data_IF_378894308942
#
_entry.id   IF_378894308942
#
_cell.length_a   1.000
_cell.length_b   1.000
_cell.length_c   1.000
_cell.angle_alpha   90.00
_cell.angle_beta   90.00
_cell.angle_gamma   90.00
#
_symmetry.space_group_name_H-M   'P 1'
#
loop_
_entity.id
_entity.type
_entity.pdbx_description
1 polymer ?
#
# COMPACT_ATOMS: atom_id res chain seq x y z
N UNK A 1 14.91 37.16 -5.44
CA UNK A 1 13.11 37.03 -5.00
C UNK A 1 13.01 36.07 -6.04
N UNK A 2 12.63 35.75 -7.47
CA UNK A 2 12.30 34.47 -8.09
C UNK A 2 12.87 33.27 -7.88
N UNK A 3 14.58 32.71 -7.90
CA UNK A 3 15.40 32.15 -7.72
C UNK A 3 14.77 31.26 -5.86
N UNK A 4 15.08 32.38 -4.69
CA UNK A 4 14.61 32.14 -3.66
C UNK A 4 13.03 31.60 -3.01
N UNK A 5 12.45 31.89 -4.30
CA UNK A 5 10.86 31.24 -4.11
C UNK A 5 10.96 30.14 -4.63
N UNK A 6 11.87 29.58 -5.57
CA UNK A 6 11.72 28.48 -6.30
C UNK A 6 12.36 27.57 -5.48
N UNK A 7 13.77 28.13 -4.62
CA UNK A 7 14.27 27.39 -3.55
C UNK A 7 13.30 26.91 -2.32
N UNK A 8 13.07 28.07 -1.45
CA UNK A 8 11.97 27.37 -0.87
C UNK A 8 10.87 26.35 -1.33
N UNK A 9 10.22 26.53 -2.46
CA UNK A 9 8.71 25.75 -2.55
C UNK A 9 9.64 24.08 -2.95
N UNK A 10 10.90 24.17 -3.75
CA UNK A 10 11.53 22.70 -3.33
C UNK A 10 11.58 22.17 -1.89
N UNK A 11 12.43 22.97 -0.87
CA UNK A 11 12.35 22.65 0.43
C UNK A 11 11.32 21.82 0.90
N UNK A 12 10.06 23.34 0.66
CA UNK A 12 8.66 22.31 1.56
C UNK A 12 8.42 21.60 0.70
N UNK A 13 8.74 21.27 -0.46
CA UNK A 13 8.17 20.23 -1.27
C UNK A 13 9.02 18.45 -0.57
N UNK A 14 9.80 18.49 -0.23
CA UNK A 14 11.10 17.67 0.23
C UNK A 14 10.56 17.32 1.29
N UNK A 15 10.10 18.48 2.05
CA UNK A 15 10.08 18.41 3.86
C UNK A 15 8.78 17.55 4.03
N UNK A 16 7.63 17.90 2.99
CA UNK A 16 6.01 17.82 3.01
C UNK A 16 6.28 16.22 2.86
N UNK A 17 6.72 15.87 1.58
CA UNK A 17 7.36 14.21 0.87
C UNK A 17 7.31 13.83 2.15
N UNK A 18 8.80 13.56 2.58
CA UNK A 18 9.39 13.06 3.55
C UNK A 18 8.44 12.70 5.13
N UNK A 19 7.55 14.38 5.47
CA UNK A 19 6.33 14.01 6.59
C UNK A 19 5.19 13.65 6.49
N UNK A 20 4.53 13.82 4.96
CA UNK A 20 3.33 12.92 4.86
C UNK A 20 3.09 11.77 3.95
N UNK A 21 2.76 10.73 4.28
CA UNK A 21 2.53 9.46 3.45
C UNK A 21 1.71 9.27 1.97
N UNK A 22 0.94 10.30 2.61
CA UNK A 22 -0.10 10.51 0.91
C UNK A 22 0.68 11.47 -0.15
N UNK A 23 1.71 12.00 0.04
CA UNK A 23 2.35 13.00 -0.76
C UNK A 23 2.59 12.41 -2.18
N UNK A 24 2.76 11.26 -2.16
CA UNK A 24 3.78 10.38 -3.36
C UNK A 24 2.53 10.77 -4.39
N UNK A 25 1.30 10.38 -3.73
CA UNK A 25 0.09 9.97 -4.92
C UNK A 25 -0.18 11.63 -5.16
N UNK A 26 -0.50 12.40 -4.16
CA UNK A 26 -0.71 13.88 -4.88
C UNK A 26 1.07 14.32 -6.01
N UNK A 27 2.09 14.25 -5.48
CA UNK A 27 2.93 14.68 -6.51
C UNK A 27 2.79 13.74 -8.17
N UNK A 28 2.60 12.65 -8.11
CA UNK A 28 2.42 11.67 -9.22
C UNK A 28 1.34 12.24 -10.23
N UNK A 29 0.12 12.94 -9.38
CA UNK A 29 -1.12 13.13 -10.41
C UNK A 29 -0.59 14.30 -10.59
N UNK A 30 -0.15 15.15 -9.66
CA UNK A 30 0.40 16.91 -10.29
C UNK A 30 1.24 16.82 -11.68
N UNK A 31 2.56 15.63 -11.61
CA UNK A 31 3.28 15.60 -12.60
C UNK A 31 3.05 14.74 -13.64
N UNK A 32 1.54 13.63 -13.95
CA UNK A 32 0.84 13.64 -14.70
C UNK A 32 -0.21 14.37 -15.39
N UNK A 33 -0.88 15.61 -14.69
CA UNK A 33 -1.79 16.66 -15.03
C UNK A 33 -0.10 17.45 -16.18
N UNK A 34 0.96 17.56 -14.96
CA UNK A 34 1.72 18.76 -15.65
C UNK A 34 2.36 18.20 -17.31
N UNK A 35 2.65 16.57 -17.46
CA UNK A 35 3.21 16.17 -18.69
C UNK A 35 2.12 16.02 -20.52
N UNK A 36 0.63 15.86 -19.31
CA UNK A 36 -0.53 16.08 -20.28
C UNK A 36 -0.31 17.72 -20.86
N UNK A 37 -0.32 18.26 -19.72
CA UNK A 37 -0.57 20.01 -20.06
C UNK A 37 0.40 20.26 -21.08
N UNK A 38 1.77 19.59 -20.79
CA UNK A 38 3.41 19.54 -22.11
C UNK A 38 3.21 19.32 -23.54
N UNK A 39 2.61 18.56 -23.23
CA UNK A 39 1.79 17.49 -24.49
C UNK A 39 0.72 18.38 -25.40
N UNK A 40 -0.60 19.22 -25.02
CA UNK A 40 -1.11 20.10 -25.08
C UNK A 40 -0.58 21.17 -25.56
N UNK A 41 0.32 21.79 -24.83
CA UNK A 41 1.21 22.75 -25.25
C UNK A 41 1.76 22.98 -26.50
N UNK A 42 2.93 21.58 -26.33
CA UNK A 42 3.30 20.82 -27.87
C UNK A 42 2.31 20.99 -28.81
N UNK A 43 1.27 20.45 -29.12
CA UNK A 43 0.05 20.02 -29.79
C UNK A 43 -0.62 21.55 -30.27
N UNK A 44 -0.69 22.78 -29.46
CA UNK A 44 -0.97 23.64 -29.73
C UNK A 44 0.43 24.62 -30.50
N UNK A 45 1.75 24.45 -30.36
CA UNK A 45 2.62 25.35 -30.63
C UNK A 45 2.75 24.90 -32.21
N UNK A 46 2.36 23.56 -32.63
CA UNK A 46 2.34 23.20 -34.24
C UNK A 46 1.35 23.94 -35.05
N UNK A 47 0.21 24.53 -34.23
CA UNK A 47 -0.27 25.57 -34.90
C UNK A 47 -0.23 27.07 -34.87
N UNK A 48 0.28 27.62 -33.58
CA UNK A 48 0.63 28.88 -32.75
C UNK A 48 1.89 29.49 -32.21
N UNK A 49 2.06 29.79 -31.94
CA UNK A 49 3.08 30.53 -31.32
C UNK A 49 2.48 30.09 -29.92
N UNK A 50 3.19 29.91 -28.51
CA UNK A 50 3.04 29.72 -27.33
C UNK A 50 3.87 30.32 -26.68
N UNK A 51 3.32 30.91 -25.71
CA UNK A 51 4.38 31.44 -24.44
C UNK A 51 5.96 30.65 -23.86
N UNK A 52 6.91 30.57 -24.54
CA UNK A 52 8.02 29.85 -23.31
C UNK A 52 8.08 29.89 -21.87
N UNK A 53 7.34 31.18 -21.36
CA UNK A 53 7.43 30.88 -20.03
C UNK A 53 6.36 30.20 -19.18
N UNK A 54 5.07 29.18 -19.97
CA UNK A 54 4.33 28.27 -19.44
C UNK A 54 5.15 26.71 -19.44
N UNK A 55 6.09 27.02 -20.82
CA UNK A 55 6.57 25.03 -21.36
C UNK A 55 7.53 25.51 -20.25
N UNK A 56 8.41 26.64 -19.58
CA UNK A 56 9.30 26.66 -18.45
C UNK A 56 8.57 26.41 -16.79
N UNK A 57 7.80 26.95 -16.72
CA UNK A 57 6.83 26.28 -15.58
C UNK A 57 6.51 24.80 -15.64
N UNK A 58 5.88 24.57 -16.95
CA UNK A 58 5.42 23.46 -16.39
C UNK A 58 6.75 21.96 -15.75
N UNK A 59 7.81 22.39 -16.80
CA UNK A 59 8.88 21.57 -16.80
C UNK A 59 9.63 21.91 -15.52
N UNK A 60 9.42 23.21 -14.67
CA UNK A 60 10.04 23.41 -13.49
C UNK A 60 9.07 22.89 -12.17
N UNK A 61 8.06 23.16 -12.75
CA UNK A 61 6.93 22.21 -11.52
C UNK A 61 7.37 20.59 -11.83
N UNK A 62 7.04 20.03 -12.96
CA UNK A 62 7.32 18.44 -12.99
C UNK A 62 9.02 18.45 -11.98
N UNK A 63 9.88 18.84 -12.35
CA UNK A 63 11.19 19.25 -11.57
C UNK A 63 10.95 18.92 -10.64
N UNK A 64 10.33 19.62 -9.57
CA UNK A 64 10.02 19.85 -8.28
C UNK A 64 9.30 18.66 -7.89
N UNK A 65 8.01 18.33 -8.54
CA UNK A 65 7.60 16.47 -8.07
C UNK A 65 8.25 15.52 -8.21
N UNK A 66 9.18 15.68 -9.18
CA UNK A 66 10.47 14.43 -9.42
C UNK A 66 11.05 14.56 -7.68
N UNK A 67 11.65 15.11 -7.49
CA UNK A 67 12.81 15.32 -6.53
C UNK A 67 11.72 15.02 -5.09
N UNK A 68 10.39 15.39 -4.61
CA UNK A 68 9.78 15.30 -3.61
C UNK A 68 9.37 13.59 -3.80
N UNK A 69 8.76 13.03 -4.77
CA UNK A 69 8.01 11.88 -5.05
C UNK A 69 10.04 11.02 -4.96
N UNK A 70 11.27 11.54 -5.13
CA UNK A 70 12.47 10.95 -5.01
C UNK A 70 12.77 11.05 -3.30
N UNK A 71 12.76 12.16 -3.03
CA UNK A 71 12.54 12.18 -1.50
C UNK A 71 11.56 11.34 -0.31
N UNK A 72 10.45 11.06 -1.07
CA UNK A 72 9.55 10.21 -0.05
C UNK A 72 10.05 8.54 -0.27
N UNK A 73 10.93 8.41 -1.06
CA UNK A 73 11.01 6.65 -1.25
C UNK A 73 12.60 6.68 -0.23
N UNK A 74 12.65 7.58 0.46
CA UNK A 74 13.44 7.55 1.66
C UNK A 74 12.85 8.16 3.02
N UNK A 75 11.71 8.02 3.09
CA UNK A 75 10.67 8.75 4.37
C UNK A 75 11.32 6.50 5.24
N UNK A 76 11.58 7.07 6.47
CA UNK A 76 11.52 5.69 7.42
C UNK A 76 10.02 4.86 7.30
N UNK A 77 10.35 3.68 7.49
CA UNK A 77 9.00 3.08 7.63
C UNK A 77 8.78 3.07 9.32
N UNK A 78 7.32 3.47 9.68
CA UNK A 78 7.10 2.96 10.84
C UNK A 78 7.29 1.44 11.50
N UNK A 79 7.46 1.13 12.68
CA UNK A 79 8.08 0.10 13.27
C UNK A 79 6.76 -1.22 12.85
N UNK A 80 7.27 -2.21 12.26
CA UNK A 80 6.44 -3.46 11.61
C UNK A 80 5.58 -3.73 12.64
N UNK A 81 6.04 -3.89 13.56
CA UNK A 81 5.19 -4.67 15.30
C UNK A 81 5.35 -3.42 16.18
N UNK A 82 4.04 -3.43 17.04
CA UNK A 82 3.91 -2.65 18.81
C UNK A 82 4.70 -3.24 19.48
N UNK A 83 5.56 -2.73 20.09
CA UNK A 83 6.23 -3.46 20.90
C UNK A 83 5.75 -3.48 22.28
N UNK A 84 4.51 -3.22 23.01
CA UNK A 84 3.97 -3.14 24.04
C UNK A 84 2.33 -2.85 23.73
N UNK A 85 1.70 -3.33 24.81
CA UNK A 85 0.33 -3.43 24.38
C UNK A 85 -0.74 -5.10 24.67
N UNK A 86 -1.79 -5.02 24.45
CA UNK A 86 -2.56 -5.86 24.70
C UNK A 86 -2.06 -6.86 22.96
N UNK A 87 -2.55 -8.33 22.90
CA UNK A 87 -2.32 -8.84 21.90
C UNK A 87 -3.07 -8.11 20.72
N UNK A 88 -4.55 -7.94 20.63
CA UNK A 88 -4.99 -7.34 20.29
C UNK A 88 -4.71 -5.85 19.43
N UNK A 89 -3.79 -4.99 20.08
CA UNK A 89 -3.72 -4.19 19.90
C UNK A 89 -2.30 -4.31 19.16
N UNK A 90 -1.56 -5.50 19.59
CA UNK A 90 -0.41 -5.40 18.47
C UNK A 90 -1.04 -6.55 16.85
N UNK A 91 -1.79 -7.05 17.34
CA UNK A 91 -2.54 -7.92 15.98
C UNK A 91 -3.08 -6.65 15.31
N UNK A 92 -3.46 -5.76 15.30
CA UNK A 92 -4.30 -4.85 15.07
C UNK A 92 -3.06 -3.88 14.68
N UNK A 93 -2.44 -3.59 14.86
CA UNK A 93 -1.01 -2.53 14.19
C UNK A 93 -0.01 -3.73 13.53
N UNK A 94 -0.18 -4.91 13.67
CA UNK A 94 0.89 -5.41 12.69
C UNK A 94 -0.51 -5.60 10.88
N UNK A 95 -1.24 -5.50 11.33
CA UNK A 95 -2.39 -5.58 10.03
C UNK A 95 -2.38 -4.31 9.91
N UNK A 96 -2.75 -3.12 10.27
CA UNK A 96 -2.26 -1.66 9.87
C UNK A 96 -1.14 -1.15 9.17
N UNK A 97 -0.04 -1.93 9.84
CA UNK A 97 1.30 -1.56 9.21
C UNK A 97 1.30 -2.12 8.01
N UNK A 98 1.32 -3.21 8.06
CA UNK A 98 1.27 -4.40 6.36
C UNK A 98 0.47 -3.75 5.43
N UNK A 99 -0.72 -2.83 5.82
CA UNK A 99 -1.67 -2.51 4.93
C UNK A 99 -1.30 -1.03 3.87
N UNK A 100 -0.81 -0.67 5.12
CA UNK A 100 0.02 1.13 5.21
C UNK A 100 1.29 1.28 4.19
N UNK A 101 1.79 -0.35 4.44
CA UNK A 101 3.40 -0.35 3.62
C UNK A 101 3.40 -0.86 2.46
N UNK A 102 1.80 -1.70 1.98
CA UNK A 102 1.77 -1.69 0.72
C UNK A 102 0.82 -0.57 -0.76
N UNK A 103 0.43 0.27 0.52
CA UNK A 103 -0.27 1.87 -0.19
C UNK A 103 0.88 2.86 -0.37
N UNK A 104 2.50 2.78 0.00
CA UNK A 104 3.33 3.13 -0.35
C UNK A 104 4.41 2.88 -1.60
N UNK A 105 5.10 4.33 -2.39
CA UNK A 105 5.16 3.42 -3.84
C UNK A 105 6.15 3.39 -3.57
N UNK A 106 7.40 3.44 -2.57
CA UNK A 106 8.87 2.71 -2.21
C UNK A 106 8.59 1.28 -2.78
N UNK A 107 7.31 0.56 -2.10
CA UNK A 107 7.40 -0.59 -1.67
C UNK A 107 7.36 -1.41 -3.09
N UNK A 108 7.10 -0.61 -4.38
CA UNK A 108 6.79 -1.18 -5.64
C UNK A 108 8.24 -0.82 -6.29
N UNK A 109 9.32 -0.33 -5.33
CA UNK A 109 10.58 -0.47 -6.17
C UNK A 109 11.21 -1.15 -5.29
N UNK A 110 11.90 -2.36 -5.43
CA UNK A 110 12.58 -2.84 -4.90
C UNK A 110 13.59 -2.68 -3.47
N UNK A 111 14.42 -1.59 -5.10
CA UNK A 111 15.54 -1.11 -4.03
C UNK A 111 15.18 0.01 -2.67
N UNK A 112 14.40 0.51 -3.22
CA UNK A 112 13.41 0.89 -1.77
C UNK A 112 12.83 0.45 -0.95
N UNK A 113 12.21 -0.96 -1.45
CA UNK A 113 11.20 -1.88 -0.77
C UNK A 113 11.97 -2.56 0.39
N UNK A 114 11.27 -2.31 2.17
CA UNK A 114 11.67 -3.19 2.74
C UNK A 114 10.18 -4.22 3.04
N UNK A 115 9.40 -4.80 2.33
CA UNK A 115 8.25 -5.18 2.79
C UNK A 115 8.26 -6.30 2.64
N UNK A 116 9.37 -7.44 1.95
CA UNK A 116 9.42 -8.56 2.16
C UNK A 116 9.90 -9.22 3.83
N UNK A 117 10.95 -8.11 4.43
CA UNK A 117 11.70 -8.40 5.72
C UNK A 117 10.61 -7.93 6.67
N UNK A 118 9.49 -6.96 6.33
CA UNK A 118 8.80 -6.42 7.13
C UNK A 118 7.60 -7.58 7.34
N UNK A 119 7.33 -8.53 6.32
CA UNK A 119 6.34 -9.50 5.99
C UNK A 119 6.75 -10.59 7.17
N UNK A 120 7.84 -10.68 6.70
CA UNK A 120 8.42 -12.41 8.00
C UNK A 120 8.44 -11.87 9.41
N UNK A 121 9.14 -10.65 9.81
CA UNK A 121 8.81 -10.18 11.00
C UNK A 121 7.16 -10.09 11.89
N UNK A 122 6.40 -9.91 10.84
CA UNK A 122 5.40 -9.74 11.54
C UNK A 122 4.27 -11.31 11.29
N UNK A 123 4.61 -12.18 10.37
CA UNK A 123 4.32 -13.41 10.25
C UNK A 123 5.34 -14.18 11.85
N UNK A 124 6.15 -13.89 11.93
CA UNK A 124 6.82 -14.60 12.94
C UNK A 124 6.12 -14.06 14.43
N UNK A 125 5.64 -13.16 14.57
CA UNK A 125 4.62 -12.75 15.77
C UNK A 125 4.03 -13.39 16.03
N UNK A 126 2.82 -13.15 14.76
CA UNK A 126 1.69 -13.83 14.66
C UNK A 126 1.40 -15.32 14.65
N UNK A 127 2.82 -15.90 14.31
CA UNK A 127 2.67 -17.53 14.47
C UNK A 127 2.98 -17.51 15.88
N UNK A 128 3.45 -17.08 16.65
CA UNK A 128 3.96 -16.55 18.08
C UNK A 128 2.58 -16.93 18.35
N UNK A 129 1.96 -15.93 18.35
CA UNK A 129 0.47 -15.61 19.43
C UNK A 129 -0.58 -16.84 18.90
N UNK A 130 -0.40 -17.13 17.96
CA UNK A 130 -1.22 -18.39 17.37
C UNK A 130 -0.67 -19.95 18.66
N UNK A 131 0.53 -20.05 18.28
CA UNK A 131 0.94 -21.12 19.11
C UNK A 131 0.63 -20.94 20.19
N UNK A 132 0.56 -20.23 21.15
CA UNK A 132 0.23 -19.62 22.43
C UNK A 132 -1.75 -20.09 23.16
N UNK A 133 -2.42 -20.10 21.17
CA UNK A 133 -3.30 -20.18 21.57
C UNK A 133 -4.57 -19.08 21.86
N UNK A 134 -3.37 -17.69 21.85
CA UNK A 134 -4.49 -16.35 22.05
C UNK A 134 -5.36 -15.85 21.05
N UNK A 135 -5.21 -16.59 20.01
CA UNK A 135 -6.61 -15.86 18.91
C UNK A 135 -7.87 -16.70 19.64
N UNK A 136 -8.11 -15.57 20.11
CA UNK A 136 -9.73 -15.62 20.69
C UNK A 136 -10.59 -15.19 20.16
N UNK A 137 -10.56 -14.03 19.46
CA UNK A 137 -11.07 -13.22 19.17
C UNK A 137 -11.64 -13.16 18.02
N UNK A 138 -12.26 -12.36 17.24
CA UNK A 138 -13.04 -13.08 15.53
C UNK A 138 -11.85 -11.62 15.06
N UNK A 139 -11.97 -10.47 15.53
CA UNK A 139 -11.24 -9.30 14.52
C UNK A 139 -9.57 -9.35 14.78
N UNK A 140 -9.45 -10.18 15.99
CA UNK A 140 -7.75 -10.82 15.67
C UNK A 140 -7.62 -11.89 14.92
N UNK A 141 -8.56 -12.93 14.80
CA UNK A 141 -8.54 -13.72 13.38
C UNK A 141 -8.73 -12.88 12.53
N UNK A 142 -9.00 -12.13 12.24
CA UNK A 142 -9.05 -11.37 10.80
C UNK A 142 -7.80 -11.12 10.68
N UNK A 143 -7.40 -10.01 11.34
CA UNK A 143 -6.04 -9.58 11.58
C UNK A 143 -4.75 -10.56 11.09
N UNK A 144 -4.90 -11.83 12.14
CA UNK A 144 -3.79 -12.58 11.90
C UNK A 144 -4.53 -13.44 10.27
N UNK A 145 -5.19 -13.59 9.89
CA UNK A 145 -5.12 -14.17 8.56
C UNK A 145 -4.56 -13.10 7.25
N UNK A 146 -4.61 -11.79 7.91
CA UNK A 146 -4.50 -10.89 6.54
C UNK A 146 -2.83 -11.35 6.55
N UNK A 147 -2.08 -11.13 7.61
CA UNK A 147 -0.98 -11.69 7.65
C UNK A 147 -0.59 -12.55 7.42
N UNK A 148 -0.85 -14.25 7.08
CA UNK A 148 -0.40 -14.99 7.09
C UNK A 148 -1.09 -15.19 5.59
N UNK A 149 -2.14 -14.08 5.19
CA UNK A 149 -2.35 -14.31 3.70
C UNK A 149 -0.83 -14.02 2.80
N UNK A 150 -0.25 -13.04 3.38
CA UNK A 150 0.62 -12.71 2.43
C UNK A 150 1.97 -13.13 2.86
N UNK A 151 2.63 -14.54 3.38
CA UNK A 151 3.27 -15.37 3.55
C UNK A 151 3.37 -16.06 2.21
N UNK A 152 4.41 -16.69 1.76
CA UNK A 152 5.00 -17.32 0.68
C UNK A 152 4.84 -19.16 0.91
N UNK A 153 4.39 -19.40 2.05
CA UNK A 153 4.50 -20.68 2.60
C UNK A 153 3.03 -20.89 1.94
N UNK A 154 2.46 -22.56 1.10
CA UNK A 154 1.21 -22.84 1.68
C UNK A 154 0.23 -23.36 2.67
N UNK A 155 1.48 -24.08 3.74
CA UNK A 155 0.67 -24.39 5.28
C UNK A 155 -0.03 -22.71 5.76
N UNK A 156 0.73 -21.82 5.44
CA UNK A 156 0.52 -20.29 5.77
C UNK A 156 -0.98 -19.80 5.05
N UNK A 157 -1.12 -19.98 4.34
CA UNK A 157 -2.28 -19.40 3.43
C UNK A 157 -3.88 -20.68 3.48
N UNK A 158 -3.28 -21.84 4.51
CA UNK A 158 -4.23 -22.46 4.69
C UNK A 158 -4.33 -22.14 6.11
N UNK A 159 -4.15 -21.42 6.56
CA UNK A 159 -3.83 -20.77 8.34
C UNK A 159 -4.64 -19.87 7.95
N UNK A 160 -4.33 -18.72 7.11
CA UNK A 160 -5.15 -17.61 6.60
C UNK A 160 -6.43 -17.70 6.14
N UNK A 161 -6.85 -19.00 5.29
CA UNK A 161 -8.01 -19.34 5.37
C UNK A 161 -8.88 -20.09 6.43
N UNK A 162 -8.57 -20.93 7.25
CA UNK A 162 -9.15 -20.83 8.20
C UNK A 162 -9.33 -19.95 9.18
N UNK A 163 -8.17 -18.98 9.65
CA UNK A 163 -8.95 -17.93 10.70
C UNK A 163 -9.41 -17.03 9.66
N UNK A 164 -9.69 -16.68 8.74
CA UNK A 164 -10.57 -15.64 8.05
C UNK A 164 -11.54 -16.33 7.70
N UNK A 165 -12.08 -17.59 7.52
CA UNK A 165 -13.46 -17.73 7.69
C UNK A 165 -13.90 -18.21 9.43
N UNK A 166 -13.04 -18.83 10.07
CA UNK A 166 -13.89 -18.38 11.89
C UNK A 166 -13.60 -16.86 12.08
N UNK A 167 -13.44 -15.99 11.59
CA UNK A 167 -13.52 -14.53 11.76
C UNK A 167 -14.83 -13.98 11.08
N UNK A 168 -15.30 -14.56 9.45
CA UNK A 168 -16.18 -14.34 8.55
C UNK A 168 -17.84 -15.08 9.27
N UNK A 169 -17.30 -15.85 10.50
CA UNK A 169 -18.96 -16.34 11.17
C UNK A 169 -19.44 -15.49 12.18
N UNK A 170 -18.22 -14.62 12.71
CA UNK A 170 -18.65 -13.53 13.41
C UNK A 170 -20.27 -12.71 13.08
N UNK A 171 -21.03 -12.72 14.07
CA UNK A 171 -22.12 -12.05 13.21
C UNK A 171 -21.85 -10.44 13.26
N UNK A 172 -21.06 -9.77 14.45
CA UNK A 172 -20.56 -8.51 14.06
C UNK A 172 -19.77 -8.54 13.34
N UNK A 173 -19.22 -9.50 12.20
CA UNK A 173 -18.21 -9.35 10.98
C UNK A 173 -18.84 -9.64 9.95
N UNK A 174 -19.95 -9.91 9.99
CA UNK A 174 -20.51 -10.71 8.61
C UNK A 174 -20.69 -10.01 7.81
N UNK A 175 -21.29 -8.52 7.78
CA UNK A 175 -21.29 -7.35 6.73
C UNK A 175 -20.20 -6.72 6.56
N UNK A 176 -19.19 -6.65 7.06
CA UNK A 176 -17.56 -6.43 6.82
C UNK A 176 -17.22 -7.15 5.39
N UNK A 177 -17.18 -6.00 4.90
CA UNK A 177 -16.67 -6.57 2.81
C UNK A 177 -15.41 -6.99 3.57
N UNK A 178 -14.13 -6.40 3.40
CA UNK A 178 -13.11 -6.65 4.17
C UNK A 178 -12.77 -8.06 4.23
N UNK A 179 -13.63 -8.55 5.58
CA UNK A 179 -13.85 -9.56 6.04
C UNK A 179 -14.48 -10.91 5.33
N UNK A 180 -15.35 -10.64 4.34
CA UNK A 180 -15.53 -11.58 3.73
C UNK A 180 -15.31 -11.75 2.24
N UNK A 181 -14.38 -10.80 1.82
CA UNK A 181 -13.01 -10.87 0.69
C UNK A 181 -11.90 -11.65 1.06
N UNK A 182 -11.51 -11.55 2.39
CA UNK A 182 -10.27 -12.17 2.63
C UNK A 182 -10.47 -13.93 3.22
N UNK A 183 -11.78 -14.14 3.89
CA UNK A 183 -12.65 -15.30 3.57
C UNK A 183 -11.97 -16.07 2.45
N UNK A 184 -12.47 -15.21 1.03
CA UNK A 184 -12.81 -16.02 -0.20
C UNK A 184 -11.46 -15.73 -0.46
N UNK A 185 -10.31 -14.86 -0.98
CA UNK A 185 -9.12 -14.58 -1.29
C UNK A 185 -7.99 -15.29 -0.08
N UNK A 186 -8.21 -15.85 0.59
CA UNK A 186 -7.18 -16.59 1.59
C UNK A 186 -7.63 -17.91 1.18
N UNK A 187 -8.75 -18.14 0.83
CA UNK A 187 -9.43 -19.72 0.28
C UNK A 187 -9.04 -20.14 -1.00
N UNK A 188 -8.84 -19.48 -1.73
CA UNK A 188 -8.20 -19.04 -3.58
C UNK A 188 -6.93 -19.20 -3.36
N UNK A 189 -6.31 -18.32 -2.71
CA UNK A 189 -4.93 -18.67 -2.27
C UNK A 189 -4.21 -19.78 -1.73
N UNK A 190 -4.71 -20.72 -1.04
CA UNK A 190 -4.63 -21.88 -0.88
C UNK A 190 -4.79 -23.04 -1.90
N UNK A 191 -5.81 -22.68 -2.18
CA UNK A 191 -6.47 -23.91 -3.07
C UNK A 191 -5.20 -23.86 -4.96
N UNK A 192 -5.01 -22.83 -5.25
CA UNK A 192 -4.21 -22.18 -6.40
C UNK A 192 -2.53 -22.83 -5.78
N UNK A 193 -2.32 -22.29 -4.24
CA UNK A 193 -1.08 -23.18 -4.07
C UNK A 193 -0.75 -24.99 -3.53
N UNK A 194 -1.97 -25.01 -4.34
CA UNK A 194 -2.15 -27.12 -4.10
C UNK A 194 -2.74 -27.14 -5.55
N UNK A 195 -2.50 -26.57 -6.60
CA UNK A 195 -2.98 -26.71 -7.96
C UNK A 195 -3.84 -26.74 -8.45
N UNK A 196 -4.73 -26.34 -7.66
CA UNK A 196 -6.09 -26.92 -7.52
C UNK A 196 -6.96 -25.23 -7.89
N UNK A 197 -8.19 -25.61 -8.62
CA UNK A 197 -8.95 -24.15 -9.33
C UNK A 197 -9.24 -23.42 -7.94
N UNK A 198 -9.60 -22.12 -8.28
CA UNK A 198 -10.42 -21.28 -7.33
C UNK A 198 -11.68 -21.75 -7.46
N UNK A 199 -12.42 -21.25 -5.74
CA UNK A 199 -13.59 -21.55 -6.11
C UNK A 199 -14.15 -20.10 -6.16
N UNK A 200 -13.68 -18.70 -5.88
CA UNK A 200 -14.18 -17.92 -5.72
C UNK A 200 -13.44 -16.54 -6.90
N UNK A 201 -12.51 -17.18 -7.56
CA UNK A 201 -11.63 -16.52 -9.02
C UNK A 201 -11.32 -15.52 -8.24
N UNK A 202 -10.63 -15.04 -6.82
CA UNK A 202 -10.16 -13.98 -5.89
C UNK A 202 -8.69 -14.03 -6.59
N UNK A 203 -7.83 -15.31 -7.04
CA UNK A 203 -6.35 -14.75 -7.21
C UNK A 203 -6.08 -14.12 -8.92
N UNK A 204 -6.33 -14.33 -9.49
CA UNK A 204 -6.41 -13.94 -11.40
C UNK A 204 -6.97 -12.69 -11.92
N UNK A 205 -7.82 -11.95 -11.38
CA UNK A 205 -8.65 -10.41 -12.00
C UNK A 205 -8.34 -9.37 -11.66
N UNK A 206 -8.06 -8.47 -12.51
CA UNK A 206 -7.92 -7.45 -12.36
C UNK A 206 -9.52 -6.71 -12.87
N UNK A 207 -10.42 -6.80 -11.24
CA UNK A 207 -11.78 -6.24 -11.46
C UNK A 207 -11.70 -4.76 -11.17
N UNK A 208 -12.04 -3.93 -12.17
CA UNK A 208 -12.55 -2.40 -12.17
C UNK A 208 -13.94 -2.65 -11.65
N UNK A 209 -14.71 -2.89 -10.59
CA UNK A 209 -15.93 -2.39 -10.35
C UNK A 209 -16.32 -0.56 -10.57
N UNK A 210 -17.13 -0.72 -12.18
CA UNK A 210 -17.64 0.73 -11.69
C UNK A 210 -19.23 0.44 -11.32
N UNK A 211 -18.89 1.07 -9.77
CA UNK A 211 -20.78 1.18 -9.47
C UNK A 211 -21.65 1.67 -10.49
#
# INVERSE_FOLDING_TARGET
>A
MKKILIFALLIITVLFSYLVSWSEWLLLTVLFLGLVFLIILGLIRIFRKSKKILFQSAILLIGICLIGIFAGLFRPYEPALLKSGTISEQLEYAYKTDQSDRKQLRSFIPMFSKLQERDVLRLEKVKQINAEGELTKSRDKFHSAFIYHHSDNSADYKMASKLAAAAAKDEGLQNDYQVQWLRKAAYDRWMVSQEKPEKYNTQNKFSIEIK
#
